data_IF_448713169312
#
_entry.id   IF_448713169312
#
_cell.length_a   1.000
_cell.length_b   1.000
_cell.length_c   1.000
_cell.angle_alpha   90.00
_cell.angle_beta   90.00
_cell.angle_gamma   90.00
#
_symmetry.space_group_name_H-M   'P 1'
#
loop_
_entity.id
_entity.type
_entity.pdbx_description
1 polymer ?
#
# COMPACT_ATOMS: atom_id res chain seq x y z
N UNK A 1 9.29 1.96 -7.40
CA UNK A 1 8.46 2.52 -5.99
C UNK A 1 8.02 4.12 -6.33
N UNK A 2 6.98 4.99 -6.50
CA UNK A 2 6.36 6.24 -6.06
C UNK A 2 5.81 6.41 -5.35
N UNK A 3 5.82 7.44 -4.27
CA UNK A 3 5.22 7.74 -3.27
C UNK A 3 4.66 8.89 -3.66
N UNK A 4 3.38 9.03 -3.34
CA UNK A 4 2.39 10.30 -4.11
C UNK A 4 2.45 11.38 -2.35
N UNK A 5 2.56 12.25 -2.89
CA UNK A 5 2.88 14.03 -1.47
C UNK A 5 1.64 13.17 -0.32
N UNK A 6 0.72 12.80 -0.18
CA UNK A 6 -0.61 12.41 0.72
C UNK A 6 0.54 11.47 1.39
N UNK A 7 0.99 10.30 0.49
CA UNK A 7 1.75 9.21 1.14
C UNK A 7 2.90 9.86 2.30
N UNK A 8 3.80 10.77 1.37
CA UNK A 8 4.51 11.20 2.13
C UNK A 8 3.84 11.98 3.62
N UNK A 9 3.19 12.52 3.39
CA UNK A 9 2.45 13.31 4.77
C UNK A 9 1.63 12.24 5.92
N UNK A 10 1.57 11.64 5.27
CA UNK A 10 1.11 10.11 6.39
C UNK A 10 2.78 9.85 6.74
N UNK A 11 3.61 9.30 5.94
CA UNK A 11 4.96 9.03 7.13
C UNK A 11 5.45 10.07 7.86
N UNK A 12 5.13 11.19 8.18
CA UNK A 12 5.33 11.81 8.81
C UNK A 12 4.64 11.82 10.26
N UNK A 13 3.56 11.12 10.19
CA UNK A 13 2.62 10.78 10.99
C UNK A 13 3.96 8.99 11.78
N UNK A 14 3.98 8.65 11.29
CA UNK A 14 4.80 7.31 12.04
C UNK A 14 6.05 7.22 12.35
N UNK A 15 6.30 6.91 13.44
CA UNK A 15 7.46 6.58 13.82
C UNK A 15 8.73 6.02 13.40
N UNK A 16 9.95 5.98 13.48
CA UNK A 16 11.15 5.62 12.42
C UNK A 16 11.10 4.08 12.30
N UNK A 17 11.19 3.63 13.42
CA UNK A 17 11.06 2.07 13.28
C UNK A 17 9.79 1.39 12.20
N UNK A 18 8.34 1.82 12.99
CA UNK A 18 7.78 1.63 11.97
C UNK A 18 7.57 2.21 10.18
N UNK A 19 8.18 3.65 10.56
CA UNK A 19 8.29 3.75 8.91
C UNK A 19 9.36 2.77 8.38
N UNK A 20 10.83 2.96 8.97
CA UNK A 20 11.40 1.39 8.47
C UNK A 20 10.74 0.15 7.95
N UNK A 21 10.20 0.00 9.25
CA UNK A 21 9.35 -1.60 8.27
C UNK A 21 8.93 -1.58 7.07
N UNK A 22 7.87 -0.05 6.95
CA UNK A 22 6.90 -0.13 6.08
C UNK A 22 7.53 0.18 4.68
N UNK A 23 8.59 0.51 4.77
CA UNK A 23 9.44 1.16 3.60
C UNK A 23 10.34 -0.03 3.22
N UNK A 24 10.74 -0.31 4.00
CA UNK A 24 11.51 -1.69 3.13
C UNK A 24 10.20 -2.66 3.30
N UNK A 25 9.17 -3.09 3.88
CA UNK A 25 8.17 -4.04 2.89
C UNK A 25 7.27 -3.78 1.75
N UNK A 26 7.04 -2.23 1.56
CA UNK A 26 6.91 -1.94 0.52
C UNK A 26 7.93 -2.15 -0.59
N UNK A 27 9.39 -1.95 -0.26
CA UNK A 27 10.40 -2.15 -1.36
C UNK A 27 10.42 -3.96 -1.39
N UNK A 28 9.99 -4.20 -0.78
CA UNK A 28 10.26 -5.83 -0.69
C UNK A 28 9.02 -6.53 -1.73
N UNK A 29 7.63 -5.87 -1.38
CA UNK A 29 6.68 -6.02 -1.95
C UNK A 29 6.83 -6.04 -3.75
N UNK A 30 7.20 -4.87 -3.92
CA UNK A 30 7.68 -4.16 -5.18
C UNK A 30 8.57 -5.32 -6.18
N UNK A 31 9.70 -5.39 -5.38
CA UNK A 31 10.45 -6.34 -6.15
C UNK A 31 10.35 -7.24 -6.21
N UNK A 32 9.16 -8.34 -5.81
CA UNK A 32 8.60 -9.43 -5.84
C UNK A 32 7.31 -9.56 -6.23
N UNK A 33 7.10 -8.41 -6.91
CA UNK A 33 5.47 -8.12 -7.72
C UNK A 33 5.50 -8.78 -8.81
N UNK A 34 4.21 -9.96 -8.92
CA UNK A 34 4.02 -10.13 -10.14
C UNK A 34 2.69 -10.36 -10.19
N UNK A 35 1.98 -10.89 -11.16
CA UNK A 35 0.90 -11.05 -11.28
C UNK A 35 0.12 -11.80 -10.36
N UNK A 36 0.85 -13.32 -10.27
CA UNK A 36 0.61 -14.35 -10.04
C UNK A 36 0.56 -13.89 -8.57
N UNK A 37 1.76 -13.55 -7.76
CA UNK A 37 1.92 -12.95 -6.06
C UNK A 37 1.06 -12.09 -6.14
N UNK A 38 0.82 -11.19 -6.48
CA UNK A 38 -0.53 -10.65 -6.04
C UNK A 38 -2.08 -10.81 -6.05
N UNK A 39 -2.62 -11.93 -6.69
CA UNK A 39 -3.38 -12.97 -7.20
C UNK A 39 -3.47 -13.86 -6.13
N UNK A 40 -2.37 -14.38 -5.04
CA UNK A 40 -2.26 -15.19 -4.26
C UNK A 40 -2.39 -14.34 -3.44
N UNK A 41 -2.06 -12.64 -2.81
CA UNK A 41 -2.58 -11.68 -1.56
C UNK A 41 -4.01 -11.92 -1.76
N UNK A 42 -4.11 -11.38 -2.99
CA UNK A 42 -6.18 -11.04 -2.97
C UNK A 42 -6.96 -12.09 -2.46
N UNK A 43 -6.21 -13.30 -2.74
CA UNK A 43 -6.84 -14.74 -2.30
C UNK A 43 -6.97 -14.58 -0.59
N UNK A 44 -5.70 -14.36 0.38
CA UNK A 44 -5.47 -14.45 1.57
C UNK A 44 -6.07 -13.40 2.08
N UNK A 45 -6.61 -12.05 1.44
CA UNK A 45 -7.54 -11.02 1.67
C UNK A 45 -6.30 -10.20 2.40
N UNK A 46 -4.90 -10.31 2.03
CA UNK A 46 -4.01 -9.15 2.37
C UNK A 46 -3.73 -8.07 1.45
N UNK A 47 -4.36 -8.47 -0.02
CA UNK A 47 -4.58 -7.21 -0.37
C UNK A 47 -5.96 -7.45 -0.97
N UNK A 48 -6.58 -6.01 -1.19
CA UNK A 48 -7.83 -6.12 -1.34
C UNK A 48 -8.31 -4.69 -2.37
N UNK A 49 -9.09 -4.93 -3.29
CA UNK A 49 -9.06 -3.92 -4.20
C UNK A 49 -10.34 -3.27 -4.31
N UNK A 50 -10.30 -2.00 -3.83
CA UNK A 50 -10.89 -0.91 -3.57
C UNK A 50 -12.07 -0.67 -4.60
N UNK A 51 -13.19 -0.02 -4.03
CA UNK A 51 -14.20 -0.08 -4.84
C UNK A 51 -14.90 1.60 -4.70
N UNK A 52 -15.78 1.78 -5.96
CA UNK A 52 -16.09 3.04 -6.13
C UNK A 52 -15.33 4.33 -6.47
N UNK A 53 -14.42 3.59 -6.43
CA UNK A 53 -13.85 4.90 -6.74
C UNK A 53 -13.32 5.08 -8.55
N UNK A 54 -12.94 6.00 -9.00
CA UNK A 54 -13.11 6.38 -10.57
C UNK A 54 -11.58 5.43 -11.29
N UNK A 55 -10.69 5.62 -9.85
CA UNK A 55 -9.27 4.88 -10.07
C UNK A 55 -9.39 3.49 -9.44
N UNK A 56 -8.92 2.57 -10.14
CA UNK A 56 -8.13 1.41 -9.47
C UNK A 56 -7.28 1.21 -8.39
N UNK A 57 -7.19 1.57 -7.45
CA UNK A 57 -6.80 1.20 -6.15
C UNK A 57 -6.81 -0.08 -5.35
N UNK A 58 -5.64 -0.40 -4.53
CA UNK A 58 -5.71 -1.23 -3.83
C UNK A 58 -5.25 -0.88 -2.74
N UNK A 59 -5.38 -1.72 -1.57
CA UNK A 59 -5.00 -1.69 -0.48
C UNK A 59 -4.18 -2.61 0.34
N UNK A 60 -2.95 -2.65 0.85
CA UNK A 60 -1.63 -3.91 1.04
C UNK A 60 -1.74 -3.58 2.51
N UNK A 61 -2.07 -4.80 3.18
CA UNK A 61 -2.03 -5.17 4.62
C UNK A 61 -0.47 -5.14 4.96
N UNK A 62 -0.02 -4.46 5.59
CA UNK A 62 1.62 -4.82 6.77
C UNK A 62 1.13 -4.24 8.19
N UNK A 63 1.09 -5.18 8.98
CA UNK A 63 0.98 -5.16 10.16
C UNK A 63 -0.60 -4.53 10.78
N UNK A 64 -0.28 -3.36 11.44
CA UNK A 64 -1.64 -2.19 11.62
C UNK A 64 -1.85 -1.48 10.80
N UNK A 65 -0.92 -1.28 9.61
CA UNK A 65 -0.96 -0.39 8.69
C UNK A 65 -1.60 -0.80 7.46
N UNK A 66 -2.05 -0.14 6.37
CA UNK A 66 -2.00 -0.33 5.19
C UNK A 66 -2.27 0.86 3.93
N UNK A 67 -1.46 0.09 3.43
CA UNK A 67 -0.75 0.82 1.78
C UNK A 67 -2.00 0.65 0.99
N UNK A 68 -1.96 2.07 0.51
CA UNK A 68 -3.06 2.18 -0.61
C UNK A 68 -2.39 2.36 -1.82
N UNK A 69 -2.76 1.77 -2.46
CA UNK A 69 -1.25 1.67 -3.86
C UNK A 69 -2.35 1.60 -5.21
N UNK A 70 -1.27 1.92 -6.08
CA UNK A 70 -1.94 1.81 -7.58
C UNK A 70 -0.98 1.69 -8.45
N UNK A 71 -1.24 0.58 -9.68
CA UNK A 71 -0.22 0.43 -10.93
C UNK A 71 -0.24 1.11 -11.65
N UNK A 72 0.94 1.19 -12.69
CA UNK A 72 0.87 1.76 -13.64
C UNK A 72 0.25 0.21 -14.81
N UNK A 73 -0.30 0.78 -15.82
CA UNK A 73 -0.28 -0.28 -16.48
C UNK A 73 1.09 -0.35 -17.68
N UNK A 74 1.49 0.27 -18.43
CA UNK A 74 2.39 0.37 -18.83
C UNK A 74 3.80 0.21 -18.51
N UNK A 75 3.74 0.07 -17.05
CA UNK A 75 5.08 0.08 -16.14
C UNK A 75 4.54 -1.08 -15.11
N UNK A 76 6.06 -1.29 -14.50
CA UNK A 76 5.44 -1.97 -13.39
C UNK A 76 5.81 -1.42 -12.18
N UNK A 77 5.11 0.11 -12.04
CA UNK A 77 5.27 1.34 -11.11
C UNK A 77 4.35 0.86 -10.02
N UNK A 78 4.45 0.96 -9.07
CA UNK A 78 3.63 0.65 -7.49
C UNK A 78 3.83 2.37 -7.51
N UNK A 79 2.52 2.63 -7.28
CA UNK A 79 2.32 4.38 -7.02
C UNK A 79 1.76 4.53 -5.47
N UNK A 80 2.27 4.28 -4.66
CA UNK A 80 1.74 4.64 -3.08
C UNK A 80 0.88 5.90 -2.74
N UNK A 81 -0.43 5.66 -2.51
CA UNK A 81 -0.77 6.62 -2.86
C UNK A 81 -1.44 7.32 -1.07
N UNK A 82 -1.46 6.35 -0.40
CA UNK A 82 -1.68 6.99 1.14
C UNK A 82 -0.96 5.68 2.07
N UNK A 83 -1.09 6.37 3.18
CA UNK A 83 -0.42 5.04 4.20
C UNK A 83 -1.73 5.18 5.59
N UNK A 84 -2.46 4.82 5.82
CA UNK A 84 -3.30 4.26 7.22
C UNK A 84 -3.24 3.72 7.78
N UNK A 85 -3.04 3.77 9.45
CA UNK A 85 -2.76 3.11 10.14
C UNK A 85 -4.53 2.30 10.80
N UNK A 86 -4.45 1.24 11.24
CA UNK A 86 -5.90 0.27 11.45
C UNK A 86 -6.80 1.22 12.30
N UNK A 87 -5.84 2.26 13.39
CA UNK A 87 -6.87 2.87 14.42
C UNK A 87 -7.41 4.07 13.88
N UNK A 88 -6.82 4.58 12.62
CA UNK A 88 -7.65 5.92 11.97
C UNK A 88 -8.45 5.54 11.10
N UNK A 89 -8.13 3.92 10.44
CA UNK A 89 -9.32 3.74 9.98
C UNK A 89 -10.42 3.16 10.69
N UNK A 90 -10.86 3.01 11.56
CA UNK A 90 -12.28 2.83 11.86
C UNK A 90 -12.82 3.90 12.75
N UNK A 91 -12.20 4.86 13.16
CA UNK A 91 -12.43 5.87 13.79
C UNK A 91 -13.23 6.84 12.35
N UNK A 92 -13.92 7.25 13.18
CA UNK A 92 -14.99 8.51 11.88
C UNK A 92 -14.77 10.09 12.48
#
# INVERSE_FOLDING_TARGET
>A
VVYKKTAVKDFKRIDKSNLKFLTDSILEFTNNFSFEFEQELLKTGKIKKLQGLNEELYRLKLRTYRVIYKKEEDRLIILVVAVKSRENSYRK
#
